data_IF_406858166522
#
_entry.id   IF_406858166522
#
_cell.length_a   1.000
_cell.length_b   1.000
_cell.length_c   1.000
_cell.angle_alpha   90.00
_cell.angle_beta   90.00
_cell.angle_gamma   90.00
#
_symmetry.space_group_name_H-M   'P 1'
#
loop_
_entity.id
_entity.type
_entity.pdbx_description
1 polymer ?
#
# COMPACT_ATOMS: atom_id res chain seq x y z
N UNK A 1 -18.62 -1.81 12.12
CA UNK A 1 -17.52 -1.97 12.09
C UNK A 1 -17.00 -0.78 13.31
N UNK A 2 -16.35 -1.25 14.38
CA UNK A 2 -16.04 -0.89 15.45
C UNK A 2 -15.36 0.87 15.12
N UNK A 3 -15.70 2.08 15.88
CA UNK A 3 -14.93 2.78 15.67
C UNK A 3 -13.64 2.82 16.21
N UNK A 4 -12.81 2.87 15.26
CA UNK A 4 -11.18 2.72 15.40
C UNK A 4 -10.87 4.60 16.19
N UNK A 5 -9.87 4.45 16.95
CA UNK A 5 -9.73 5.76 17.39
C UNK A 5 -8.43 6.43 16.55
N UNK A 6 -9.38 7.58 15.91
CA UNK A 6 -8.28 8.64 14.88
C UNK A 6 -6.29 8.34 14.85
N UNK A 7 -6.44 8.30 15.98
CA UNK A 7 -5.27 8.56 17.01
C UNK A 7 -3.84 6.89 16.61
N UNK A 8 -4.80 6.29 16.38
CA UNK A 8 -4.32 4.72 16.06
C UNK A 8 -3.51 4.61 14.60
N UNK A 9 -3.92 5.60 13.72
CA UNK A 9 -3.31 5.58 12.46
C UNK A 9 -2.57 7.10 12.13
N UNK A 10 -2.42 7.90 13.51
CA UNK A 10 -1.62 9.03 13.46
C UNK A 10 -0.30 8.75 13.61
N UNK A 11 0.55 8.18 12.74
CA UNK A 11 1.66 7.66 12.44
C UNK A 11 2.52 9.31 12.23
N UNK A 12 3.74 9.27 13.20
CA UNK A 12 4.47 10.58 12.76
C UNK A 12 5.12 10.50 11.45
N UNK A 13 5.53 9.66 10.75
CA UNK A 13 5.92 9.53 9.14
C UNK A 13 5.10 9.70 8.45
N UNK A 14 3.51 9.98 8.38
CA UNK A 14 2.55 10.85 8.12
C UNK A 14 2.65 12.03 7.77
N UNK A 15 2.82 12.58 9.11
CA UNK A 15 2.81 13.91 9.30
C UNK A 15 4.56 14.51 8.50
N UNK A 16 5.51 13.77 9.08
CA UNK A 16 7.01 13.95 8.40
C UNK A 16 6.81 14.12 7.09
N UNK A 17 6.40 13.14 6.62
CA UNK A 17 6.29 13.01 4.46
C UNK A 17 5.16 13.92 4.02
N UNK A 18 3.97 14.77 4.81
CA UNK A 18 3.09 15.65 3.80
C UNK A 18 2.25 14.72 3.90
N UNK A 19 1.33 13.92 4.28
CA UNK A 19 0.31 13.09 4.07
C UNK A 19 -0.89 13.79 4.58
N UNK A 20 -1.69 13.62 4.25
CA UNK A 20 -2.84 14.53 4.61
C UNK A 20 -3.89 13.48 4.41
N UNK A 21 -4.58 13.31 6.20
CA UNK A 21 -5.75 12.37 6.14
C UNK A 21 -6.82 12.51 5.85
N UNK A 22 -7.58 12.22 4.90
CA UNK A 22 -8.98 12.64 4.04
C UNK A 22 -10.31 11.85 4.41
N UNK A 23 -11.43 11.76 4.28
CA UNK A 23 -12.49 10.57 4.02
C UNK A 23 -12.43 11.28 2.55
N UNK A 24 -13.26 10.31 2.33
CA UNK A 24 -13.99 9.52 0.79
C UNK A 24 -15.28 10.18 0.62
N UNK A 25 -15.63 10.79 -0.55
CA UNK A 25 -16.92 11.03 -0.56
C UNK A 25 -17.83 10.04 -0.58
N UNK A 26 -17.26 9.21 -1.51
CA UNK A 26 -18.48 7.97 -1.88
C UNK A 26 -18.58 6.64 -1.20
N UNK A 27 -17.33 6.04 -0.42
CA UNK A 27 -17.36 5.10 1.02
C UNK A 27 -17.50 5.58 2.27
N UNK A 28 -16.97 6.43 2.49
CA UNK A 28 -17.05 7.17 3.62
C UNK A 28 -15.43 7.07 4.56
N UNK A 29 -14.31 5.86 3.85
CA UNK A 29 -13.35 5.30 4.56
C UNK A 29 -12.41 6.60 4.38
N UNK A 30 -11.64 6.51 5.56
CA UNK A 30 -10.42 7.91 5.77
C UNK A 30 -9.57 7.13 4.54
N UNK A 31 -8.63 7.97 4.44
CA UNK A 31 -7.36 7.42 3.47
C UNK A 31 -6.15 8.68 3.79
N UNK A 32 -4.80 8.35 3.34
CA UNK A 32 -3.83 9.43 3.18
C UNK A 32 -3.29 9.56 2.26
N UNK A 33 -3.09 10.64 1.95
CA UNK A 33 -2.30 10.99 0.28
C UNK A 33 -1.70 12.01 0.59
N UNK A 34 -0.65 11.70 -0.08
CA UNK A 34 0.46 13.44 -0.22
C UNK A 34 0.16 14.05 -1.44
N UNK A 35 -0.91 13.69 -1.95
CA UNK A 35 -1.54 14.33 -3.22
C UNK A 35 -2.68 15.41 -2.87
N UNK A 36 -2.68 16.76 -3.02
CA UNK A 36 -3.42 17.56 -2.05
C UNK A 36 -4.77 17.91 -3.14
N UNK A 37 -4.32 17.41 -4.09
CA UNK A 37 -6.04 17.37 -4.94
C UNK A 37 -6.88 16.16 -4.82
N UNK A 38 -6.05 15.24 -4.35
CA UNK A 38 -6.76 13.97 -4.52
C UNK A 38 -8.22 13.71 -3.17
N UNK A 39 -9.09 13.20 -4.18
CA UNK A 39 -10.83 13.69 -3.57
C UNK A 39 -11.21 12.05 -3.12
N UNK A 40 -10.88 11.51 -3.54
CA UNK A 40 -10.99 9.75 -3.65
C UNK A 40 -10.26 9.08 -2.94
N UNK A 41 -10.65 7.88 -2.27
CA UNK A 41 -9.20 6.94 -1.82
C UNK A 41 -8.71 5.87 -2.70
N UNK A 42 -9.05 6.32 -3.87
CA UNK A 42 -8.09 5.28 -5.16
C UNK A 42 -8.22 3.77 -5.39
N UNK A 43 -9.49 3.42 -4.25
CA UNK A 43 -9.58 1.87 -4.40
C UNK A 43 -10.59 1.72 -5.39
N UNK A 44 -11.37 0.54 -6.07
CA UNK A 44 -12.47 0.36 -6.87
C UNK A 44 -13.41 0.17 -5.82
N UNK A 45 -14.62 0.73 -6.15
CA UNK A 45 -15.42 1.45 -7.51
C UNK A 45 -15.05 3.14 -7.20
N UNK A 46 -14.51 3.79 -5.86
CA UNK A 46 -14.71 4.80 -5.91
C UNK A 46 -13.36 5.72 -7.36
N UNK A 47 -12.72 4.81 -7.46
CA UNK A 47 -11.62 5.21 -8.68
C UNK A 47 -11.25 4.28 -9.52
N UNK A 48 -11.33 4.47 -11.36
CA UNK A 48 -11.25 3.46 -11.83
C UNK A 48 -9.58 3.50 -12.25
N UNK A 49 -9.11 1.81 -12.78
CA UNK A 49 -7.72 1.48 -12.62
C UNK A 49 -6.95 2.45 -13.77
N UNK A 50 -6.38 2.79 -13.41
CA UNK A 50 -5.53 3.62 -14.50
C UNK A 50 -4.70 3.32 -14.97
N UNK A 51 -3.65 2.43 -14.50
CA UNK A 51 -2.05 1.54 -14.91
C UNK A 51 -2.74 0.84 -16.40
N UNK A 52 -3.60 0.34 -17.10
CA UNK A 52 -3.63 -0.16 -18.05
C UNK A 52 -3.33 0.74 -18.80
N UNK A 53 -1.83 0.05 -20.20
CA UNK A 53 -1.55 0.72 -21.19
C UNK A 53 -0.61 2.03 -20.38
N UNK A 54 -0.43 2.41 -18.94
CA UNK A 54 0.44 2.97 -18.25
C UNK A 54 0.60 3.03 -17.13
N UNK A 55 2.16 1.73 -17.24
CA UNK A 55 2.00 0.78 -15.85
C UNK A 55 3.41 1.76 -14.93
N UNK A 56 2.99 1.93 -13.77
CA UNK A 56 3.98 2.65 -12.56
C UNK A 56 4.94 2.45 -12.23
N UNK A 57 5.53 1.38 -12.72
CA UNK A 57 6.89 0.52 -12.36
C UNK A 57 7.80 1.26 -13.40
N UNK A 58 9.56 1.69 -13.28
CA UNK A 58 9.85 2.24 -13.80
C UNK A 58 10.50 1.09 -15.36
N UNK A 59 9.92 0.19 -15.08
CA UNK A 59 10.92 -0.82 -16.13
C UNK A 59 9.41 -2.58 -15.62
N UNK A 60 9.50 -3.00 -16.74
CA UNK A 60 8.48 -4.05 -16.86
C UNK A 60 9.27 -5.30 -15.67
N UNK A 61 8.84 -6.24 -15.35
CA UNK A 61 9.27 -7.14 -14.35
C UNK A 61 8.25 -8.46 -15.10
N UNK A 62 8.24 -9.58 -14.81
CA UNK A 62 8.96 -10.92 -14.33
C UNK A 62 7.99 -11.00 -12.99
N UNK A 63 7.45 -12.18 -12.64
CA UNK A 63 7.08 -12.52 -11.28
C UNK A 63 8.10 -13.17 -10.57
N UNK A 64 9.27 -13.84 -11.35
CA UNK A 64 10.52 -14.18 -10.39
C UNK A 64 11.21 -12.82 -9.66
N UNK A 65 11.35 -12.10 -10.98
CA UNK A 65 12.15 -10.82 -10.63
C UNK A 65 11.43 -9.95 -9.50
N UNK A 66 10.27 -9.59 -9.57
CA UNK A 66 9.70 -9.06 -8.68
C UNK A 66 9.56 -9.49 -7.32
N UNK A 67 9.53 -10.62 -6.94
CA UNK A 67 9.99 -11.10 -5.86
C UNK A 67 11.18 -11.15 -5.38
N UNK A 68 12.10 -11.57 -5.94
CA UNK A 68 13.67 -11.30 -5.99
C UNK A 68 13.51 -9.94 -5.38
N UNK A 69 13.50 -8.62 -6.13
CA UNK A 69 13.47 -7.38 -5.93
C UNK A 69 12.73 -7.03 -4.10
N UNK A 70 11.58 -7.91 -3.98
CA UNK A 70 10.74 -7.53 -2.58
C UNK A 70 11.82 -8.21 -1.52
N UNK A 71 12.00 -9.39 -2.00
CA UNK A 71 13.21 -10.07 -0.90
C UNK A 71 14.66 -9.22 -0.50
N UNK A 72 14.85 -8.61 -1.77
CA UNK A 72 16.32 -8.14 -1.52
C UNK A 72 16.67 -7.09 -1.12
N UNK A 73 15.60 -6.27 -1.23
CA UNK A 73 15.08 -5.05 -0.45
C UNK A 73 15.31 -5.09 1.44
N UNK A 74 14.24 -6.10 1.42
CA UNK A 74 14.09 -6.18 3.04
C UNK A 74 15.49 -7.20 3.33
N UNK A 75 15.95 -7.78 3.22
CA UNK A 75 16.85 -8.71 3.13
C UNK A 75 18.81 -7.24 3.56
N UNK A 76 18.82 -6.67 2.54
CA UNK A 76 19.72 -5.72 2.75
C UNK A 76 19.18 -4.69 3.93
N UNK A 77 18.01 -4.67 4.69
CA UNK A 77 17.67 -3.95 5.81
C UNK A 77 17.48 -5.07 6.90
N UNK A 78 18.14 -5.85 7.08
CA UNK A 78 18.20 -7.13 8.05
C UNK A 78 17.39 -7.63 8.65
N UNK A 79 16.73 -7.98 7.49
CA UNK A 79 15.10 -9.08 7.16
C UNK A 79 15.64 -10.62 6.89
N UNK A 80 15.33 -11.69 7.39
CA UNK A 80 15.77 -12.89 7.47
C UNK A 80 15.07 -13.86 6.63
N UNK A 81 14.67 -14.07 5.14
CA UNK A 81 14.70 -14.57 3.87
C UNK A 81 13.99 -15.64 4.88
N UNK A 82 12.72 -15.98 4.61
CA UNK A 82 11.74 -17.28 5.37
C UNK A 82 11.67 -17.95 3.75
N UNK A 83 11.68 -19.66 3.16
CA UNK A 83 11.02 -20.20 2.29
C UNK A 83 9.51 -20.26 2.67
N UNK A 84 8.34 -20.03 1.52
CA UNK A 84 7.44 -20.08 2.06
C UNK A 84 6.91 -21.66 2.34
N UNK A 85 5.72 -21.52 3.43
CA UNK A 85 5.24 -22.74 4.01
C UNK A 85 4.35 -23.31 2.39
N UNK A 86 3.94 -24.40 2.93
CA UNK A 86 3.17 -25.52 2.17
C UNK A 86 1.43 -24.43 2.15
N UNK A 87 0.57 -24.36 1.12
CA UNK A 87 -0.39 -24.09 0.90
C UNK A 87 -1.11 -24.69 1.81
N UNK A 88 -0.63 -25.75 2.71
CA UNK A 88 -2.03 -26.47 3.34
C UNK A 88 -1.75 -25.94 5.01
N UNK A 89 -2.47 -25.47 5.33
CA UNK A 89 -2.16 -25.01 7.06
C UNK A 89 -1.53 -26.63 7.79
N UNK A 90 -0.90 -27.07 7.83
CA UNK A 90 -0.23 -28.18 8.92
C UNK A 90 0.83 -27.85 9.76
N UNK A 91 1.09 -26.58 9.79
CA UNK A 91 1.52 -25.84 11.38
C UNK A 91 1.18 -26.15 12.29
#
# INVERSE_FOLDING_TARGET
MPEINPEEFAIPFFTEQNFTRRKCPNCGSYFWSQNPNQTTCGEAPCAPYTFIGSPPTKRRYTVPEMRIQFMDYFAENGHTRIPPYPIVARW
#
